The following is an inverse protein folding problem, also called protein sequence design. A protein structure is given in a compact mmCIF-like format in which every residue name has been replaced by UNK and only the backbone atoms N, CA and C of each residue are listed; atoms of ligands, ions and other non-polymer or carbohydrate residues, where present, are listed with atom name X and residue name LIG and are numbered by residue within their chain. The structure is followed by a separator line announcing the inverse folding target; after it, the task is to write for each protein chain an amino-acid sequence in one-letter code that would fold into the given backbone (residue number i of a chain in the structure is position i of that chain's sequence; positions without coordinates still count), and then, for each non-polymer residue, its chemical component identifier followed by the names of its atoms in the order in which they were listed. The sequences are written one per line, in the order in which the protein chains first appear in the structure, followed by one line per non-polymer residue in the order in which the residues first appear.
data_IF_012106424662
#
_entry.id   IF_012106424662
#
_cell.length_a   1.000
_cell.length_b   1.000
_cell.length_c   1.000
_cell.angle_alpha   90.00
_cell.angle_beta   90.00
_cell.angle_gamma   90.00
#
_symmetry.space_group_name_H-M   'P 1'
#
loop_
_entity.id
_entity.type
_entity.pdbx_description
1 polymer ?
#
# COMPACT_ATOMS: atom_id res chain seq x y z
N UNK A 1 -14.34 -10.59 25.53
CA UNK A 1 -15.50 -9.56 25.40
C UNK A 1 -16.09 -9.44 26.59
N UNK A 2 -16.14 -10.06 27.14
CA UNK A 2 -17.14 -10.17 28.44
C UNK A 2 -16.18 -9.36 29.87
N UNK A 3 -15.11 -9.85 29.79
CA UNK A 3 -14.01 -9.02 30.82
C UNK A 3 -14.17 -7.69 30.26
N UNK A 4 -13.77 -7.30 29.16
CA UNK A 4 -13.64 -5.95 29.02
C UNK A 4 -14.97 -5.14 29.38
N UNK A 5 -16.34 -5.51 28.74
CA UNK A 5 -17.15 -4.94 29.11
C UNK A 5 -17.63 -5.31 31.31
N UNK A 6 -17.25 -6.05 31.57
CA UNK A 6 -17.31 -6.43 33.22
C UNK A 6 -16.49 -4.68 33.91
N UNK A 7 -15.12 -4.63 33.02
CA UNK A 7 -14.06 -3.50 33.49
C UNK A 7 -14.89 -2.26 32.82
N UNK A 8 -15.34 -2.18 31.94
CA UNK A 8 -16.50 -0.90 31.76
C UNK A 8 -17.38 -0.48 32.67
N UNK A 9 -18.32 -1.95 33.07
CA UNK A 9 -19.03 -1.73 34.34
C UNK A 9 -18.69 -0.67 35.99
N UNK A 10 -17.26 -1.53 35.41
CA UNK A 10 -16.70 -1.48 36.83
C UNK A 10 -16.14 -0.15 37.08
N UNK A 11 -15.54 0.53 35.91
CA UNK A 11 -14.76 1.57 35.58
C UNK A 11 -15.20 2.33 34.20
N UNK A 12 -16.26 2.86 34.25
CA UNK A 12 -16.40 3.79 33.21
C UNK A 12 -15.24 4.69 32.03
N UNK A 13 -14.31 5.25 32.72
CA UNK A 13 -13.25 5.51 32.71
C UNK A 13 -12.41 4.37 31.39
N UNK A 14 -12.32 3.32 31.60
CA UNK A 14 -11.68 1.83 31.00
C UNK A 14 -11.67 1.79 29.58
N UNK A 15 -13.46 2.46 29.00
CA UNK A 15 -14.35 2.87 27.88
C UNK A 15 -13.36 4.19 27.10
N UNK A 16 -13.69 5.09 27.76
CA UNK A 16 -12.87 6.55 27.27
C UNK A 16 -11.16 6.42 27.07
N UNK A 17 -10.69 5.79 28.15
CA UNK A 17 -8.85 5.72 27.88
C UNK A 17 -8.87 4.79 26.69
N UNK A 18 -9.68 3.81 25.93
CA UNK A 18 -8.98 2.82 24.94
C UNK A 18 -9.86 3.58 24.13
N UNK A 19 -10.83 4.27 23.96
CA UNK A 19 -11.00 5.23 23.13
C UNK A 19 -10.34 6.39 22.53
N UNK A 20 -9.92 7.03 22.94
CA UNK A 20 -9.17 8.34 23.43
C UNK A 20 -7.87 8.12 22.93
N UNK A 21 -7.21 6.36 23.50
CA UNK A 21 -6.00 5.69 22.94
C UNK A 21 -6.48 5.61 21.32
N UNK A 22 -7.18 5.17 20.77
CA UNK A 22 -7.88 4.65 19.52
C UNK A 22 -7.75 6.13 18.39
N UNK A 23 -8.36 7.03 18.98
CA UNK A 23 -8.11 8.05 18.28
C UNK A 23 -6.57 8.74 18.04
N UNK A 24 -5.48 8.74 19.03
CA UNK A 24 -4.14 9.61 19.15
C UNK A 24 -3.68 8.20 18.36
N UNK A 25 -3.72 6.98 18.29
CA UNK A 25 -3.25 6.14 17.43
C UNK A 25 -3.97 6.51 15.84
N UNK A 26 -5.12 6.86 15.00
CA UNK A 26 -5.24 6.55 13.95
C UNK A 26 -4.96 8.32 13.61
N UNK A 27 -5.08 8.82 14.58
CA UNK A 27 -4.05 10.53 14.12
C UNK A 27 -2.80 10.75 13.74
N UNK A 28 -1.95 9.87 14.71
CA UNK A 28 -0.80 9.60 14.74
C UNK A 28 -0.27 8.95 13.27
N UNK A 29 -0.74 8.05 13.10
CA UNK A 29 -0.85 6.94 12.31
C UNK A 29 -1.63 6.88 10.80
N UNK A 30 -2.54 6.81 10.85
CA UNK A 30 -3.75 6.40 9.47
C UNK A 30 -4.55 7.79 9.44
N UNK A 31 -4.22 8.82 8.63
CA UNK A 31 -4.31 10.07 8.09
C UNK A 31 -3.41 10.28 6.66
N UNK A 32 -4.62 10.44 6.10
CA UNK A 32 -4.42 11.06 4.28
C UNK A 32 -3.22 12.18 4.30
N UNK A 33 -3.56 13.19 5.38
CA UNK A 33 -2.40 13.89 5.36
C UNK A 33 -0.70 13.44 5.64
N UNK A 34 -0.36 12.40 6.45
CA UNK A 34 0.88 11.96 6.69
C UNK A 34 0.69 10.73 5.59
N UNK A 35 -0.15 10.54 5.00
CA UNK A 35 0.04 9.87 3.19
C UNK A 35 0.54 10.43 2.07
N UNK A 36 -0.29 11.49 2.27
CA UNK A 36 0.10 12.74 1.12
C UNK A 36 1.56 13.04 1.31
N UNK A 37 2.17 13.43 2.47
CA UNK A 37 3.14 13.68 2.73
C UNK A 37 4.74 12.56 2.55
N UNK A 38 4.17 11.36 3.00
CA UNK A 38 5.05 10.28 2.22
C UNK A 38 5.56 10.09 1.16
N UNK A 39 4.38 10.10 0.29
CA UNK A 39 3.80 9.77 -1.21
C UNK A 39 4.73 10.98 -2.07
N UNK A 40 3.94 12.17 -1.76
CA UNK A 40 5.31 13.29 -2.31
C UNK A 40 7.13 13.13 -2.02
N UNK A 41 7.33 12.62 -0.65
CA UNK A 41 8.55 12.58 -0.43
C UNK A 41 9.52 11.71 -1.36
N UNK A 42 8.86 10.15 -1.14
CA UNK A 42 9.06 9.13 -2.33
C UNK A 42 9.09 9.85 -3.26
N UNK A 43 8.10 10.02 -4.47
CA UNK A 43 8.13 10.84 -5.72
C UNK A 43 9.08 11.30 -5.95
N UNK A 44 9.45 12.06 -4.87
CA UNK A 44 10.35 13.52 -5.43
C UNK A 44 12.26 12.53 -5.41
N UNK A 45 12.28 11.62 -3.91
CA UNK A 45 13.56 10.52 -3.86
C UNK A 45 13.45 9.64 -5.53
N UNK A 46 12.00 9.12 -5.77
CA UNK A 46 12.23 8.34 -6.80
C UNK A 46 12.70 8.81 -8.09
N UNK A 47 11.76 9.71 -8.10
CA UNK A 47 12.03 10.54 -9.38
C UNK A 47 13.54 10.54 -9.81
N UNK A 48 14.17 11.46 -8.52
CA UNK A 48 15.76 11.85 -9.01
C UNK A 48 16.32 10.77 -9.10
N UNK A 49 16.89 8.98 -8.06
CA UNK A 49 16.90 8.47 -8.52
C UNK A 49 16.91 7.55 -9.74
N UNK A 50 15.66 7.49 -10.43
CA UNK A 50 15.32 7.41 -11.91
C UNK A 50 16.62 7.64 -12.59
N UNK A 51 16.35 9.41 -12.65
CA UNK A 51 17.14 10.22 -13.27
C UNK A 51 18.96 9.90 -13.76
N UNK A 52 19.23 9.44 -12.12
CA UNK A 52 20.70 9.20 -11.87
C UNK A 52 21.08 7.33 -12.36
N UNK A 53 20.56 6.55 -12.36
CA UNK A 53 20.00 5.40 -12.24
C UNK A 53 19.88 4.89 -14.03
N UNK A 54 19.56 5.35 -14.85
CA UNK A 54 18.91 5.08 -16.11
C UNK A 54 19.97 4.21 -16.89
N UNK A 55 21.10 4.15 -16.91
CA UNK A 55 22.08 3.64 -17.43
C UNK A 55 21.80 1.95 -17.45
N UNK A 56 21.70 1.66 -15.38
CA UNK A 56 22.16 0.41 -14.93
C UNK A 56 20.93 -0.33 -15.20
N UNK A 57 19.63 0.32 -15.78
CA UNK A 57 18.05 0.08 -15.33
C UNK A 57 17.59 -0.22 -17.09
N UNK A 58 18.51 -0.22 -18.42
CA UNK A 58 18.10 -0.62 -19.41
C UNK A 58 18.11 -1.90 -19.67
N UNK A 59 19.23 -2.64 -18.70
CA UNK A 59 19.07 -4.46 -19.51
C UNK A 59 17.65 -4.71 -18.95
N UNK A 60 17.52 -4.59 -17.63
CA UNK A 60 16.12 -4.80 -16.75
C UNK A 60 14.92 -4.50 -17.16
N UNK A 61 15.50 -3.21 -17.93
CA UNK A 61 13.95 -2.78 -19.00
C UNK A 61 13.89 -3.92 -20.00
N UNK A 62 14.84 -3.98 -20.80
CA UNK A 62 14.60 -4.54 -22.10
C UNK A 62 13.90 -5.93 -21.49
N UNK A 63 14.64 -6.78 -20.46
CA UNK A 63 14.06 -8.05 -19.76
C UNK A 63 12.58 -8.15 -19.69
N UNK A 64 12.31 -7.23 -19.27
CA UNK A 64 11.04 -6.96 -18.54
C UNK A 64 9.73 -6.60 -19.76
N UNK A 65 10.65 -6.24 -20.74
CA UNK A 65 9.80 -5.91 -21.99
C UNK A 65 9.71 -7.20 -22.84
N UNK A 66 10.78 -7.42 -22.92
CA UNK A 66 10.60 -9.47 -23.05
C UNK A 66 9.75 -9.94 -22.48
N UNK A 67 9.73 -9.84 -21.20
CA UNK A 67 8.77 -10.70 -20.55
C UNK A 67 6.74 -10.76 -20.70
N UNK A 68 6.84 -9.29 -20.73
CA UNK A 68 5.94 -8.47 -21.34
C UNK A 68 5.51 -9.39 -22.15
N UNK A 69 6.13 -9.14 -23.81
CA UNK A 69 5.66 -9.46 -25.04
C UNK A 69 5.67 -10.93 -25.18
N UNK A 70 6.34 -11.96 -24.59
CA UNK A 70 6.29 -13.19 -24.71
C UNK A 70 5.55 -14.20 -23.64
N UNK A 71 5.49 -14.18 -22.75
CA UNK A 71 5.02 -14.34 -21.49
C UNK A 71 3.08 -14.22 -21.02
N UNK A 72 3.08 -12.73 -20.96
CA UNK A 72 2.37 -12.07 -20.25
C UNK A 72 0.91 -12.05 -21.52
N UNK A 73 1.51 -11.13 -22.55
CA UNK A 73 0.72 -10.95 -23.58
C UNK A 73 -0.53 -12.33 -24.13
N UNK A 74 0.57 -13.25 -24.74
CA UNK A 74 -0.13 -14.34 -24.35
C UNK A 74 -1.16 -15.07 -23.41
N UNK A 75 -0.99 -15.35 -22.19
CA UNK A 75 -1.55 -15.58 -21.78
C UNK A 75 -2.74 -14.74 -21.53
N UNK A 76 -2.79 -13.19 -21.68
CA UNK A 76 -3.77 -12.85 -20.97
C UNK A 76 -4.66 -12.73 -22.52
N UNK A 77 -4.26 -12.91 -23.59
CA UNK A 77 -5.02 -13.36 -24.66
C UNK A 77 -5.64 -14.53 -24.57
N UNK A 78 -5.32 -15.71 -23.79
CA UNK A 78 -6.11 -16.94 -24.08
C UNK A 78 -7.32 -16.84 -22.72
N UNK A 79 -6.82 -15.76 -22.33
CA UNK A 79 -8.29 -15.29 -20.77
C UNK A 79 -9.74 -14.71 -21.88
N UNK A 80 -9.08 -13.62 -23.05
CA UNK A 80 -10.18 -13.28 -23.99
C UNK A 80 -10.39 -14.33 -25.00
N UNK A 81 -10.14 -14.89 -25.29
CA UNK A 81 -9.91 -16.18 -26.01
C UNK A 81 -10.78 -17.43 -25.66
N UNK A 82 -11.08 -17.69 -24.71
CA UNK A 82 -11.99 -18.72 -23.68
C UNK A 82 -13.69 -18.05 -23.59
N UNK A 83 -13.58 -16.40 -23.60
CA UNK A 83 -14.98 -15.80 -23.25
C UNK A 83 -15.73 -16.04 -24.87
N UNK A 84 -15.42 -16.62 -25.84
CA UNK A 84 -16.23 -16.59 -27.43
C UNK A 84 -15.87 -18.12 -27.48
N UNK A 85 -15.71 -18.77 -26.78
CA UNK A 85 -16.39 -20.39 -27.69
C UNK A 85 -17.05 -20.71 -26.69
#
# INVERSE_FOLDING_TARGET
MADFFEKCSKNPQEWQRISDGALVRVESRYTWKKYAERMMTLSRIYGFWKYISDLEREETSRYLHMFYQLQFRPLAAQLHGENLA
#
